data_IF_721145091356
#
_entry.id   IF_721145091356
#
_cell.length_a   1.000
_cell.length_b   1.000
_cell.length_c   1.000
_cell.angle_alpha   90.00
_cell.angle_beta   90.00
_cell.angle_gamma   90.00
#
_symmetry.space_group_name_H-M   'P 1'
#
loop_
_entity.id
_entity.type
_entity.pdbx_description
1 polymer ?
#
# COMPACT_ATOMS: atom_id res chain seq x y z
N UNK A 1 -33.84 -13.39 9.35
CA UNK A 1 -32.62 -14.49 8.94
C UNK A 1 -31.57 -13.44 8.60
N UNK A 2 -30.12 -14.28 8.93
CA UNK A 2 -29.18 -13.59 8.51
C UNK A 2 -28.68 -14.28 7.48
N UNK A 3 -27.79 -13.45 6.50
CA UNK A 3 -27.79 -13.73 5.20
C UNK A 3 -26.29 -13.81 4.76
N UNK A 4 -25.88 -13.06 5.59
CA UNK A 4 -24.27 -12.72 5.82
C UNK A 4 -23.63 -13.21 7.03
N UNK A 5 -22.64 -14.41 7.57
CA UNK A 5 -22.25 -14.67 8.72
C UNK A 5 -20.91 -14.19 7.93
N UNK A 6 -19.57 -13.13 9.51
CA UNK A 6 -18.18 -13.02 9.73
C UNK A 6 -18.10 -13.45 10.64
N UNK A 7 -16.75 -13.67 10.71
CA UNK A 7 -15.89 -14.56 11.54
C UNK A 7 -15.52 -12.65 11.99
N UNK A 8 -15.87 -12.77 13.48
CA UNK A 8 -15.84 -11.77 14.27
C UNK A 8 -14.83 -12.33 15.59
N UNK A 9 -14.12 -13.30 15.70
CA UNK A 9 -13.20 -13.64 16.83
C UNK A 9 -11.93 -13.96 16.39
N UNK A 10 -11.45 -14.31 14.99
CA UNK A 10 -9.94 -15.04 15.13
C UNK A 10 -9.57 -14.21 13.22
N UNK A 11 -8.34 -13.90 13.21
CA UNK A 11 -7.75 -14.22 12.00
C UNK A 11 -8.80 -13.30 10.75
N UNK A 12 -8.73 -11.89 11.54
CA UNK A 12 -9.38 -10.86 10.92
C UNK A 12 -8.99 -9.69 11.07
N UNK A 13 -8.26 -8.69 9.43
CA UNK A 13 -8.12 -7.24 10.03
C UNK A 13 -8.97 -6.23 9.57
N UNK A 14 -9.16 -5.72 10.48
CA UNK A 14 -9.97 -4.29 10.68
C UNK A 14 -9.50 -3.24 9.64
N UNK A 15 -10.54 -3.01 8.15
CA UNK A 15 -10.11 -2.16 7.65
C UNK A 15 -11.01 -1.26 7.09
N UNK A 16 -11.00 0.09 7.23
CA UNK A 16 -12.09 1.17 6.75
C UNK A 16 -12.78 0.01 5.33
N UNK A 17 -13.93 0.74 4.73
CA UNK A 17 -14.60 0.33 3.70
C UNK A 17 -14.77 1.50 2.76
N UNK A 18 -13.63 2.36 2.82
CA UNK A 18 -13.45 3.27 1.61
C UNK A 18 -13.04 3.39 0.43
N UNK A 19 -12.25 2.46 0.46
CA UNK A 19 -11.58 1.57 -0.71
C UNK A 19 -12.65 0.93 -1.73
N UNK A 20 -13.63 -0.43 -0.61
CA UNK A 20 -14.46 -1.20 -1.15
C UNK A 20 -15.34 -1.00 -1.57
N UNK A 21 -15.94 0.59 -1.45
CA UNK A 21 -17.15 1.36 -1.75
C UNK A 21 -16.88 2.42 -2.93
N UNK A 22 -15.61 2.80 -3.32
CA UNK A 22 -15.08 4.06 -4.13
C UNK A 22 -15.37 3.22 -5.60
N UNK A 23 -15.92 4.16 -6.66
CA UNK A 23 -16.72 3.96 -7.60
C UNK A 23 -15.46 3.87 -8.88
N UNK A 24 -13.90 4.73 -8.32
CA UNK A 24 -13.19 4.58 -9.37
C UNK A 24 -12.51 3.91 -9.14
N UNK A 25 -12.69 2.48 -8.20
CA UNK A 25 -11.62 1.14 -8.13
C UNK A 25 -12.44 -0.02 -9.11
N UNK A 26 -11.31 -0.74 -9.93
CA UNK A 26 -11.58 -2.11 -10.07
C UNK A 26 -11.90 -2.82 -9.16
N UNK A 27 -12.59 -3.91 -9.21
CA UNK A 27 -13.08 -4.59 -8.37
C UNK A 27 -11.53 -5.75 -8.53
N UNK A 28 -10.79 -5.65 -9.00
CA UNK A 28 -9.40 -6.17 -9.07
C UNK A 28 -8.43 -5.05 -8.39
N UNK A 29 -8.91 -4.10 -8.42
CA UNK A 29 -7.95 -3.17 -7.68
C UNK A 29 -8.11 -3.48 -6.41
N UNK A 30 -9.34 -3.52 -6.00
CA UNK A 30 -9.73 -3.80 -4.35
C UNK A 30 -9.42 -4.66 -4.20
N UNK A 31 -9.33 -5.75 -4.85
CA UNK A 31 -8.58 -7.18 -4.24
C UNK A 31 -7.03 -7.37 -3.85
N UNK A 32 -6.22 -6.64 -4.87
CA UNK A 32 -4.91 -5.78 -4.81
C UNK A 32 -4.64 -5.29 -3.47
N UNK A 33 -5.96 -4.46 -2.84
CA UNK A 33 -5.63 -3.92 -2.02
C UNK A 33 -5.52 -4.18 -0.73
N UNK A 34 -6.63 -4.67 -0.63
CA UNK A 34 -7.17 -5.43 0.38
C UNK A 34 -6.27 -6.97 0.55
N UNK A 35 -5.44 -7.19 -0.24
CA UNK A 35 -4.55 -8.17 0.03
C UNK A 35 -3.06 -7.58 0.54
N UNK A 36 -3.23 -6.13 0.32
CA UNK A 36 -1.59 -5.36 0.80
C UNK A 36 -1.92 -5.15 2.05
N UNK A 37 -3.39 -4.33 2.56
CA UNK A 37 -3.90 -4.01 3.75
C UNK A 37 -3.46 -5.45 5.13
N UNK A 38 -4.14 -6.80 4.32
CA UNK A 38 -3.98 -7.67 5.39
C UNK A 38 -2.60 -8.26 6.13
N UNK A 39 -1.87 -7.80 5.43
CA UNK A 39 0.02 -8.28 5.82
C UNK A 39 0.20 -7.46 7.06
N UNK A 40 1.69 -7.46 7.90
CA UNK A 40 2.20 -6.81 8.66
C UNK A 40 2.28 -5.56 8.06
N UNK A 41 2.37 -4.42 8.94
CA UNK A 41 2.23 -3.08 8.33
C UNK A 41 4.06 -2.53 8.52
N UNK A 42 4.85 -3.01 8.75
CA UNK A 42 6.27 -3.08 8.32
C UNK A 42 6.42 -3.84 7.23
N UNK A 43 5.48 -4.08 6.23
CA UNK A 43 5.94 -4.99 4.83
C UNK A 43 6.46 -3.81 3.54
N UNK A 44 7.23 -3.78 3.41
CA UNK A 44 7.70 -3.65 2.24
C UNK A 44 7.24 -4.08 1.17
N UNK A 45 6.09 -3.33 0.16
CA UNK A 45 5.42 -4.08 -1.25
C UNK A 45 6.14 -3.43 -2.18
N UNK A 46 6.55 -4.78 -2.61
CA UNK A 46 7.45 -5.27 -3.96
C UNK A 46 6.33 -5.25 -5.15
N UNK A 47 5.81 -4.98 -6.11
CA UNK A 47 4.69 -5.24 -6.71
C UNK A 47 5.39 -6.75 -7.79
N UNK A 48 6.12 -7.12 -7.71
CA UNK A 48 6.73 -8.77 -8.27
C UNK A 48 5.91 -9.97 -7.12
N UNK A 49 6.14 -9.67 -5.82
CA UNK A 49 5.54 -10.15 -4.64
C UNK A 49 4.07 -10.65 -5.17
N UNK A 50 3.33 -8.95 -5.41
CA UNK A 50 1.91 -9.36 -5.49
C UNK A 50 1.38 -10.08 -6.30
N UNK A 51 2.36 -9.79 -7.81
CA UNK A 51 2.20 -10.32 -8.91
C UNK A 51 2.10 -12.31 -8.77
N UNK A 52 2.99 -12.29 -8.32
CA UNK A 52 3.18 -13.98 -7.76
C UNK A 52 2.35 -14.55 -6.84
N UNK A 53 2.05 -13.55 -5.45
CA UNK A 53 0.65 -14.06 -4.86
C UNK A 53 -0.78 -14.38 -5.49
N UNK A 54 -1.25 -13.72 -6.47
CA UNK A 54 -2.25 -13.41 -7.04
C UNK A 54 -2.36 -13.96 -8.43
N UNK A 55 -0.93 -14.63 -8.69
CA UNK A 55 -1.13 -15.52 -10.28
C UNK A 55 -1.28 -14.91 -11.27
N UNK A 56 -1.18 -13.31 -11.03
CA UNK A 56 -1.53 -12.29 -12.23
C UNK A 56 -0.18 -11.86 -12.83
N UNK A 57 0.34 -10.81 -13.78
CA UNK A 57 1.70 -10.43 -14.79
C UNK A 57 1.83 -9.42 -13.39
N UNK A 58 2.91 -8.77 -13.21
CA UNK A 58 3.53 -7.76 -13.56
C UNK A 58 3.16 -6.42 -13.85
N UNK A 59 2.96 -6.71 -14.65
CA UNK A 59 2.34 -5.29 -15.56
C UNK A 59 1.19 -5.01 -15.25
N UNK A 60 0.25 -6.27 -14.70
CA UNK A 60 -1.45 -5.69 -14.45
C UNK A 60 -1.35 -5.04 -12.76
N UNK A 61 -0.31 -5.71 -11.97
CA UNK A 61 -0.32 -4.80 -10.81
C UNK A 61 0.04 -3.67 -11.13
N UNK A 62 1.37 -3.05 -11.92
CA UNK A 62 1.43 -2.13 -12.07
C UNK A 62 0.14 -1.19 -12.48
N UNK A 63 -0.46 -1.59 -13.36
CA UNK A 63 -1.46 -0.75 -14.25
C UNK A 63 -2.32 -0.35 -12.74
N UNK A 64 -2.64 -1.07 -11.80
CA UNK A 64 -3.60 -1.54 -10.68
C UNK A 64 -2.95 -0.18 -9.81
N UNK A 65 -1.53 -0.48 -9.58
CA UNK A 65 -1.11 0.30 -8.47
C UNK A 65 -1.31 2.06 -9.18
N UNK A 66 -0.75 2.07 -10.10
CA UNK A 66 -1.55 3.89 -10.78
C UNK A 66 -2.91 3.64 -10.44
N UNK A 67 -3.81 3.46 -10.41
CA UNK A 67 -5.03 3.25 -10.35
C UNK A 67 -5.37 3.74 -8.69
N UNK A 68 -4.38 3.26 -7.96
CA UNK A 68 -4.36 3.17 -6.27
C UNK A 68 -3.72 4.68 -6.26
N UNK A 69 -2.52 5.05 -7.17
CA UNK A 69 -2.11 6.04 -6.42
C UNK A 69 -2.27 7.09 -7.20
N UNK A 70 -3.57 7.29 -8.23
CA UNK A 70 -4.90 8.31 -8.83
C UNK A 70 -5.88 8.39 -7.71
N UNK A 71 -6.77 7.26 -7.49
CA UNK A 71 -7.39 7.50 -6.42
C UNK A 71 -6.66 8.00 -4.69
N UNK A 72 -5.43 7.97 -4.33
CA UNK A 72 -4.91 8.56 -3.01
C UNK A 72 -4.65 7.23 -2.20
N UNK A 73 -5.52 6.56 -2.67
CA UNK A 73 -4.60 5.07 -1.55
C UNK A 73 -3.32 4.75 -1.98
N UNK A 74 -2.58 5.02 -2.63
CA UNK A 74 -1.03 4.67 -2.95
C UNK A 74 -0.27 5.83 -2.80
N UNK A 75 0.81 5.91 -2.21
CA UNK A 75 1.88 7.05 -2.70
C UNK A 75 2.88 6.77 -2.46
N UNK A 76 3.66 7.20 -3.29
CA UNK A 76 5.03 6.56 -3.61
C UNK A 76 5.85 7.82 -3.35
N UNK A 77 6.83 7.38 -2.63
CA UNK A 77 8.20 8.20 -2.18
C UNK A 77 9.63 7.73 -2.96
N UNK A 78 10.55 8.81 -3.28
CA UNK A 78 11.39 8.17 -4.71
C UNK A 78 12.60 8.67 -3.32
N UNK A 79 13.41 7.61 -3.07
CA UNK A 79 14.72 8.86 -2.01
C UNK A 79 16.04 8.42 -2.81
N UNK A 80 16.77 9.34 -2.80
CA UNK A 80 17.80 9.63 -3.86
C UNK A 80 19.06 9.16 -2.69
N UNK A 81 19.45 8.07 -3.18
CA UNK A 81 20.78 7.58 -1.91
C UNK A 81 22.28 8.25 -2.80
N UNK A 82 22.02 9.57 -2.84
CA UNK A 82 23.45 10.21 -3.28
C UNK A 82 23.71 10.12 -4.67
N UNK A 83 24.94 10.90 -4.96
CA UNK A 83 25.66 10.72 -6.77
C UNK A 83 26.16 9.44 -6.90
N UNK A 84 24.97 8.83 -8.18
CA UNK A 84 25.35 7.13 -8.53
C UNK A 84 25.35 6.48 -8.05
N UNK A 85 24.45 6.06 -6.73
CA UNK A 85 23.97 5.35 -5.76
C UNK A 85 22.75 4.64 -6.50
N UNK A 86 22.25 5.56 -7.50
CA UNK A 86 20.46 4.76 -7.47
C UNK A 86 18.96 5.67 -6.67
N UNK A 87 17.83 5.09 -6.66
CA UNK A 87 16.90 5.47 -6.00
C UNK A 87 16.09 4.48 -5.12
N UNK A 88 15.66 4.59 -4.14
CA UNK A 88 14.86 3.70 -3.63
C UNK A 88 13.33 4.00 -3.70
N UNK A 89 12.51 3.27 -4.46
CA UNK A 89 11.09 3.32 -3.85
C UNK A 89 10.10 2.91 -2.81
N UNK A 90 9.73 3.73 -2.34
CA UNK A 90 8.74 3.33 -1.25
C UNK A 90 7.61 3.98 -1.06
N UNK A 91 6.28 2.61 -0.61
CA UNK A 91 5.49 2.79 -1.28
C UNK A 91 4.16 2.91 0.18
N UNK A 92 3.43 4.18 0.42
CA UNK A 92 2.69 3.81 1.30
C UNK A 92 0.99 3.50 0.70
N UNK A 93 0.84 2.63 1.23
CA UNK A 93 -0.88 1.85 1.26
C UNK A 93 -1.72 2.21 2.38
N UNK A 94 -2.97 2.61 2.01
CA UNK A 94 -3.85 3.22 2.84
C UNK A 94 -5.58 2.35 2.73
N UNK A 95 -6.33 2.34 3.90
CA UNK A 95 -7.67 1.67 3.53
C UNK A 95 -8.24 3.41 2.80
N UNK A 96 -7.90 4.24 3.70
CA UNK A 96 -8.12 5.55 3.48
C UNK A 96 -7.04 6.30 2.42
N UNK A 97 -8.07 7.10 1.47
CA UNK A 97 -7.11 8.03 0.77
C UNK A 97 -6.25 8.89 1.72
N UNK A 98 -4.97 9.15 1.35
CA UNK A 98 -3.48 9.87 1.68
C UNK A 98 -3.78 11.38 1.57
N UNK A 99 -4.04 12.22 2.47
CA UNK A 99 -3.44 13.44 2.59
C UNK A 99 -2.56 14.14 2.36
N UNK A 100 -2.61 15.08 1.26
CA UNK A 100 -0.94 15.28 1.38
C UNK A 100 0.02 16.02 2.21
N UNK A 101 -0.53 16.50 3.08
CA UNK A 101 0.02 16.82 4.63
C UNK A 101 0.36 15.57 5.70
N UNK A 102 -0.47 14.65 5.38
CA UNK A 102 -0.39 13.11 6.13
C UNK A 102 0.88 12.58 5.60
N UNK A 103 0.97 12.88 4.12
CA UNK A 103 2.26 12.15 3.14
C UNK A 103 3.68 12.95 3.67
N UNK A 104 3.41 14.54 3.99
CA UNK A 104 4.79 14.93 4.34
C UNK A 104 5.35 14.32 5.65
N UNK A 105 3.98 14.29 6.37
CA UNK A 105 4.56 13.38 7.71
C UNK A 105 4.98 12.19 7.58
N UNK A 106 4.37 10.92 6.89
CA UNK A 106 4.93 9.47 6.64
C UNK A 106 6.24 9.98 5.28
N UNK A 107 6.80 10.78 4.81
CA UNK A 107 8.64 10.75 4.63
C UNK A 107 9.56 11.31 5.34
N UNK A 108 9.16 12.56 6.22
CA UNK A 108 9.64 12.91 7.16
C UNK A 108 9.81 12.19 8.43
N UNK A 109 9.00 10.91 8.78
CA UNK A 109 9.39 9.56 9.85
C UNK A 109 10.03 8.78 8.94
N UNK A 110 9.58 8.33 7.61
CA UNK A 110 10.44 7.79 7.19
C UNK A 110 11.83 7.69 7.23
N UNK A 111 12.49 9.12 6.88
CA UNK A 111 13.74 9.89 6.40
C UNK A 111 14.44 9.55 8.14
N UNK A 112 13.93 10.35 8.62
CA UNK A 112 14.19 10.00 10.40
C UNK A 112 14.19 8.70 11.10
N UNK A 113 13.73 7.62 10.36
CA UNK A 113 13.81 5.85 11.02
C UNK A 113 14.91 5.59 10.12
N UNK A 114 15.79 6.07 8.55
CA UNK A 114 16.59 5.65 8.53
C UNK A 114 17.93 6.67 8.25
N UNK A 115 17.61 7.51 9.23
CA UNK A 115 18.94 8.27 9.33
C UNK A 115 19.40 7.67 11.00
N UNK A 116 18.50 7.39 11.63
CA UNK A 116 19.01 6.90 12.91
C UNK A 116 19.47 5.54 13.19
N UNK A 117 19.42 4.44 11.73
CA UNK A 117 19.65 3.39 10.98
C UNK A 117 21.41 3.58 10.96
N UNK A 118 21.45 4.45 9.98
CA UNK A 118 23.06 4.65 9.90
C UNK A 118 24.12 4.95 10.99
N UNK A 119 23.50 5.20 12.25
CA UNK A 119 24.18 5.57 13.45
C UNK A 119 24.62 4.35 14.23
N UNK A 120 24.31 2.97 13.63
CA UNK A 120 24.75 1.49 15.08
C UNK A 120 25.79 1.50 13.66
#
# INVERSE_FOLDING_TARGET
MQYILRNTHENYTSINNAFTQDKQLKPATIGILAVILTNKSDWVVYPDEIARRLGISRRTVDEHFKLLEKAGYLRVYRLGLGRGKGVTVHRFFSDMPISDNYFEYLKANLEKELSTDDEI
#
